data_IF_486089002152
#
_entry.id   IF_486089002152
#
_cell.length_a   1.000
_cell.length_b   1.000
_cell.length_c   1.000
_cell.angle_alpha   90.00
_cell.angle_beta   90.00
_cell.angle_gamma   90.00
#
_symmetry.space_group_name_H-M   'P 1'
#
loop_
_entity.id
_entity.type
_entity.pdbx_description
1 polymer ?
#
# COMPACT_ATOMS: atom_id res chain seq x y z
N UNK A 1 6.35 8.57 -4.97
CA UNK A 1 5.92 9.56 -3.63
C UNK A 1 6.37 10.80 -3.55
N UNK A 2 5.83 12.27 -3.01
CA UNK A 2 6.41 13.23 -3.01
C UNK A 2 5.66 13.87 -1.63
N UNK A 3 7.12 14.02 -0.73
CA UNK A 3 6.45 14.48 0.22
C UNK A 3 6.17 15.68 0.60
N UNK A 4 5.38 16.51 1.52
CA UNK A 4 5.01 17.84 1.69
C UNK A 4 4.83 18.09 3.70
N UNK A 5 5.93 19.28 3.56
CA UNK A 5 5.57 19.81 5.28
C UNK A 5 4.40 21.30 5.23
N UNK A 6 3.91 21.11 6.41
CA UNK A 6 2.88 22.56 6.61
C UNK A 6 3.78 24.28 6.13
N UNK A 7 4.95 23.78 6.83
CA UNK A 7 5.91 25.09 6.18
C UNK A 7 6.14 25.52 4.80
N UNK A 8 5.61 24.78 4.16
CA UNK A 8 6.15 24.87 2.49
C UNK A 8 6.83 23.84 2.15
N UNK A 9 7.74 23.20 2.49
CA UNK A 9 8.62 22.04 1.98
C UNK A 9 8.10 20.91 0.82
N UNK A 10 8.60 20.75 -0.12
CA UNK A 10 7.89 19.93 -1.06
C UNK A 10 9.24 19.15 -1.42
N UNK A 11 8.74 17.83 -1.24
CA UNK A 11 10.16 17.02 -1.97
C UNK A 11 10.90 16.84 -0.92
N UNK A 12 12.30 16.37 -1.12
CA UNK A 12 13.51 15.73 -0.44
C UNK A 12 13.66 15.34 0.54
N UNK A 13 14.50 14.88 1.88
CA UNK A 13 14.47 14.18 3.16
C UNK A 13 14.15 14.90 3.99
N UNK A 14 12.93 14.78 4.40
CA UNK A 14 12.60 15.48 6.22
C UNK A 14 12.92 14.94 6.84
N UNK A 15 13.74 16.03 7.90
CA UNK A 15 14.45 16.49 9.08
C UNK A 15 13.42 15.74 10.29
N UNK A 16 13.68 15.47 11.54
CA UNK A 16 13.54 15.06 12.00
C UNK A 16 13.30 15.23 13.72
N UNK A 17 12.92 15.59 14.65
CA UNK A 17 12.89 16.04 15.76
C UNK A 17 12.49 17.72 15.74
N UNK A 18 13.68 18.79 16.24
CA UNK A 18 13.78 19.84 16.66
C UNK A 18 13.51 20.42 15.53
N UNK A 19 13.69 20.32 14.32
CA UNK A 19 14.09 20.30 12.91
C UNK A 19 12.47 19.81 11.76
N UNK A 20 11.23 19.75 12.40
CA UNK A 20 10.39 19.81 11.89
C UNK A 20 9.96 20.61 11.18
N UNK A 21 9.50 20.14 9.72
CA UNK A 21 8.91 21.37 8.61
C UNK A 21 9.87 21.35 7.86
N UNK A 22 11.39 21.01 8.36
CA UNK A 22 12.33 21.48 7.31
C UNK A 22 12.82 20.08 6.42
N UNK A 23 13.31 20.29 5.24
CA UNK A 23 13.86 19.03 4.39
C UNK A 23 15.58 19.35 4.08
N UNK A 24 16.26 18.06 4.02
CA UNK A 24 17.52 17.97 2.96
C UNK A 24 17.02 17.88 1.00
N UNK A 25 17.41 18.87 0.23
CA UNK A 25 17.35 18.90 -0.69
C UNK A 25 16.09 18.82 -1.45
N UNK A 26 14.99 19.75 -0.73
CA UNK A 26 13.65 20.05 -1.31
C UNK A 26 13.40 20.22 -2.69
N UNK A 27 12.63 19.48 -3.59
CA UNK A 27 12.47 20.21 -4.85
C UNK A 27 11.78 21.44 -5.18
N UNK A 28 10.85 21.87 -4.22
CA UNK A 28 10.68 23.20 -3.81
C UNK A 28 10.50 23.86 -2.58
N UNK A 29 10.24 24.97 -2.29
CA UNK A 29 9.84 26.19 -1.04
C UNK A 29 8.80 27.00 -1.16
N UNK A 30 7.64 26.62 -1.09
CA UNK A 30 6.60 28.06 -1.13
C UNK A 30 5.89 28.42 0.23
N UNK A 31 5.56 29.46 0.40
CA UNK A 31 5.43 30.35 1.49
C UNK A 31 4.00 29.15 1.81
N UNK A 32 4.30 29.35 3.23
CA UNK A 32 3.14 28.44 4.28
C UNK A 32 1.99 28.99 3.77
N UNK A 33 1.37 29.76 3.84
CA UNK A 33 -0.09 30.23 3.27
C UNK A 33 -0.46 29.75 1.85
N UNK A 34 0.22 29.49 1.17
CA UNK A 34 -0.10 28.77 -0.15
C UNK A 34 0.03 27.49 -0.02
N UNK A 35 1.04 26.98 0.82
CA UNK A 35 0.97 24.98 1.62
C UNK A 35 0.06 24.94 1.84
N UNK A 36 -1.15 25.74 2.84
CA UNK A 36 -2.16 25.70 3.58
C UNK A 36 -3.46 25.96 2.12
N UNK A 37 -3.37 26.37 1.15
CA UNK A 37 -4.36 26.78 0.30
C UNK A 37 -4.23 25.61 -0.50
N UNK A 38 -3.23 24.96 -0.60
CA UNK A 38 -3.29 23.06 -1.12
C UNK A 38 -3.66 22.58 -0.43
N UNK A 39 -3.18 22.42 0.74
CA UNK A 39 -3.74 21.29 2.00
C UNK A 39 -4.91 21.54 1.91
N UNK A 40 -6.23 22.84 1.70
CA UNK A 40 -7.56 23.08 2.18
C UNK A 40 -8.22 22.46 1.18
N UNK A 41 -7.07 23.02 -0.02
CA UNK A 41 -8.23 22.27 -1.40
C UNK A 41 -8.33 20.99 -1.48
N UNK A 42 -7.68 19.85 -0.50
CA UNK A 42 -7.44 18.58 -0.72
C UNK A 42 -6.41 18.17 -1.53
N UNK A 43 -4.77 18.79 -1.65
CA UNK A 43 -4.08 18.32 -2.43
C UNK A 43 -3.58 17.21 -2.06
N UNK A 44 -3.53 16.61 -0.62
CA UNK A 44 -3.30 15.61 0.31
C UNK A 44 -3.88 14.17 -0.12
N UNK A 45 -3.70 13.54 -0.83
CA UNK A 45 -3.62 11.90 -1.22
C UNK A 45 -3.13 11.15 -0.22
N UNK A 46 -2.78 11.19 1.05
CA UNK A 46 -2.35 10.83 2.25
C UNK A 46 -2.17 11.54 3.14
N UNK A 47 -2.76 11.83 4.22
CA UNK A 47 -2.21 12.03 5.53
C UNK A 47 -1.17 11.54 6.78
N UNK A 48 -0.09 10.84 7.32
CA UNK A 48 0.24 10.49 8.28
C UNK A 48 0.77 11.55 9.74
N UNK A 49 -0.43 11.05 10.50
CA UNK A 49 -0.22 12.13 11.48
C UNK A 49 -0.42 11.44 12.85
N UNK A 50 0.44 11.96 14.10
CA UNK A 50 0.55 11.16 15.43
C UNK A 50 -0.71 11.37 16.04
N UNK A 51 -1.22 10.09 16.02
CA UNK A 51 -2.17 9.62 17.56
C UNK A 51 -1.82 9.67 18.56
N UNK A 52 -2.46 10.62 19.45
CA UNK A 52 -2.59 11.21 20.99
C UNK A 52 -3.22 10.56 21.75
N UNK A 53 -4.54 10.98 21.33
CA UNK A 53 -6.17 10.73 22.77
C UNK A 53 -6.99 10.53 21.12
N UNK A 54 -7.64 9.70 21.29
CA UNK A 54 -8.48 8.96 20.58
C UNK A 54 -10.23 8.31 21.36
N UNK A 55 -11.16 8.71 20.47
CA UNK A 55 -12.77 8.53 21.84
C UNK A 55 -13.18 7.47 20.68
N UNK A 56 -14.35 6.85 21.38
CA UNK A 56 -15.02 5.58 20.44
C UNK A 56 -15.28 6.26 19.16
N UNK A 57 -15.98 7.40 19.00
CA UNK A 57 -16.30 7.99 17.83
C UNK A 57 -15.23 8.10 16.17
N UNK A 58 -13.83 7.68 16.92
CA UNK A 58 -12.68 8.01 16.18
C UNK A 58 -12.22 9.25 16.57
N UNK A 59 -12.50 9.94 16.98
CA UNK A 59 -12.16 11.51 17.34
C UNK A 59 -10.74 11.55 17.91
N UNK A 60 -9.50 12.60 17.33
CA UNK A 60 -8.47 12.88 17.78
C UNK A 60 -8.74 14.04 18.42
N UNK A 61 -7.96 13.98 19.87
CA UNK A 61 -7.06 15.17 20.37
C UNK A 61 -5.75 15.09 20.18
N UNK A 62 -5.02 16.29 20.43
CA UNK A 62 -3.65 16.15 19.58
C UNK A 62 -3.59 18.01 20.69
N UNK A 63 -4.61 18.81 20.54
CA UNK A 63 -4.18 20.25 21.52
C UNK A 63 -4.10 20.16 22.68
N UNK A 64 -4.81 19.78 23.77
CA UNK A 64 -5.45 20.07 25.20
C UNK A 64 -5.48 18.57 25.94
N UNK A 65 -4.69 18.84 26.74
CA UNK A 65 -4.33 17.57 28.12
C UNK A 65 -4.45 18.58 29.47
N UNK A 66 -5.44 18.31 30.08
CA UNK A 66 -5.65 18.81 31.56
C UNK A 66 -5.36 19.97 31.24
N UNK A 67 -4.24 20.91 32.09
CA UNK A 67 -3.89 21.81 32.02
C UNK A 67 -2.88 22.57 30.91
N UNK A 68 -2.29 21.61 30.24
CA UNK A 68 -1.55 21.85 29.35
C UNK A 68 -1.97 22.25 27.84
N UNK A 69 -2.02 23.12 27.03
CA UNK A 69 -2.53 23.65 25.97
C UNK A 69 -1.28 23.56 24.53
N UNK A 70 -1.46 22.74 24.17
CA UNK A 70 0.12 21.91 22.71
C UNK A 70 -0.46 22.73 21.84
N UNK A 71 -1.98 22.79 21.50
CA UNK A 71 -2.59 23.67 20.42
C UNK A 71 -2.25 22.69 18.74
N UNK A 72 -3.41 22.86 18.01
CA UNK A 72 -3.77 21.84 16.60
C UNK A 72 -2.46 21.94 15.88
N UNK A 73 -1.70 23.15 15.67
CA UNK A 73 -0.85 23.47 14.57
C UNK A 73 -1.92 23.25 13.24
N UNK A 74 -1.20 23.14 12.42
CA UNK A 74 -1.67 22.65 10.90
C UNK A 74 -2.53 21.36 11.12
N UNK A 75 -2.90 20.38 12.02
CA UNK A 75 -3.46 19.02 12.01
C UNK A 75 -4.85 19.41 11.68
N UNK A 76 -5.43 20.30 11.83
CA UNK A 76 -7.35 20.26 11.45
C UNK A 76 -6.57 20.28 10.08
N UNK A 77 -6.16 21.43 8.90
CA UNK A 77 -6.47 21.87 7.85
C UNK A 77 -5.41 20.48 7.06
N UNK A 78 -4.84 19.97 7.84
CA UNK A 78 -3.89 18.29 6.89
C UNK A 78 -5.20 17.46 6.75
N UNK A 79 -5.77 17.36 7.99
CA UNK A 79 -6.88 16.13 8.52
C UNK A 79 -8.41 16.32 7.20
N UNK A 80 -8.45 17.37 7.19
CA UNK A 80 -9.87 17.91 7.16
C UNK A 80 -10.31 17.52 5.53
N UNK A 81 -9.25 17.56 4.90
CA UNK A 81 -9.59 17.62 2.95
C UNK A 81 -8.47 16.77 2.60
N UNK A 82 -7.55 16.09 3.30
CA UNK A 82 -6.52 15.04 2.22
C UNK A 82 -7.92 13.61 2.19
N UNK A 83 -7.21 12.85 1.28
CA UNK A 83 -8.17 12.11 0.67
C UNK A 83 -7.93 10.60 1.74
N UNK A 84 -7.07 10.84 2.29
CA UNK A 84 -6.56 9.47 3.20
C UNK A 84 -6.33 9.68 4.71
N UNK A 85 -6.30 9.65 5.81
CA UNK A 85 -5.87 9.96 6.88
C UNK A 85 -5.36 8.70 7.52
N UNK A 86 -4.51 8.60 7.77
CA UNK A 86 -3.35 7.71 9.14
C UNK A 86 -2.57 7.92 10.30
N UNK A 87 -3.47 8.17 11.64
CA UNK A 87 -3.06 8.43 12.81
C UNK A 87 -2.28 7.32 13.12
N UNK A 88 -0.97 7.63 13.47
CA UNK A 88 0.04 6.84 13.70
C UNK A 88 0.82 7.11 15.52
N UNK A 89 0.64 5.89 16.21
CA UNK A 89 1.23 6.17 17.49
C UNK A 89 1.73 4.84 18.19
N UNK A 90 1.75 5.15 19.09
CA UNK A 90 2.18 3.94 20.74
C UNK A 90 0.75 3.83 20.84
N UNK A 91 0.26 2.47 21.35
CA UNK A 91 -1.21 2.16 21.74
C UNK A 91 -1.41 2.72 23.33
N UNK A 92 -0.60 2.52 24.15
CA UNK A 92 -0.35 3.19 25.35
C UNK A 92 0.53 4.27 25.55
N UNK A 93 1.21 5.28 26.42
CA UNK A 93 1.29 6.66 26.62
C UNK A 93 2.45 6.38 28.07
N UNK A 94 3.58 7.34 27.98
CA UNK A 94 4.30 7.17 29.46
C UNK A 94 5.43 6.01 29.90
N UNK A 95 5.65 5.30 28.70
CA UNK A 95 6.63 4.33 29.39
C UNK A 95 6.24 2.75 28.88
N UNK A 96 5.97 2.52 27.85
CA UNK A 96 5.28 1.22 27.21
C UNK A 96 6.62 0.96 26.26
N UNK A 97 7.30 -0.37 26.98
CA UNK A 97 8.66 -0.84 26.09
C UNK A 97 8.35 -2.21 25.25
N UNK A 98 8.48 -2.55 23.67
CA UNK A 98 8.41 -3.61 23.08
C UNK A 98 9.46 -4.17 22.73
N UNK A 99 8.97 -5.33 22.79
CA UNK A 99 10.74 -6.51 22.11
C UNK A 99 9.77 -6.69 20.64
N UNK A 100 10.61 -7.27 19.95
CA UNK A 100 10.15 -8.07 18.65
C UNK A 100 11.48 -9.39 19.44
N UNK A 101 10.24 -10.15 18.76
CA UNK A 101 11.09 -11.91 18.81
C UNK A 101 10.52 -12.81 17.92
N UNK A 102 11.34 -13.57 17.25
CA UNK A 102 10.64 -14.67 16.30
C UNK A 102 9.99 -14.08 15.45
N UNK A 103 9.55 -12.88 14.91
CA UNK A 103 8.70 -11.99 14.01
C UNK A 103 7.19 -11.58 14.92
N UNK A 104 7.18 -11.93 16.52
CA UNK A 104 6.50 -11.43 17.08
C UNK A 104 6.39 -10.29 18.35
N UNK A 105 5.70 -9.31 18.12
CA UNK A 105 5.76 -8.24 19.35
C UNK A 105 5.17 -8.86 21.05
N UNK A 106 5.99 -8.62 21.55
CA UNK A 106 6.05 -8.61 23.15
C UNK A 106 5.99 -7.47 23.99
N UNK A 107 4.55 -7.12 24.75
CA UNK A 107 4.79 -6.05 25.66
C UNK A 107 6.05 -6.27 26.50
N UNK A 108 7.24 -5.60 26.92
CA UNK A 108 8.00 -5.69 28.16
C UNK A 108 7.65 -4.98 29.30
N UNK A 109 7.08 -3.72 28.91
CA UNK A 109 6.22 -2.99 30.02
C UNK A 109 5.40 -2.10 29.04
N UNK A 110 4.17 -2.14 29.90
CA UNK A 110 3.03 -1.55 29.82
C UNK A 110 3.39 0.04 29.81
N UNK A 111 2.62 1.38 28.99
CA UNK A 111 2.30 2.43 29.11
C UNK A 111 1.14 2.54 30.36
N UNK A 112 1.40 4.00 30.83
CA UNK A 112 1.05 4.64 32.01
C UNK A 112 -0.38 4.73 31.86
N UNK A 113 -0.80 5.50 30.84
CA UNK A 113 -1.80 6.47 30.28
C UNK A 113 -2.57 5.45 28.68
N UNK A 114 -3.50 5.73 28.76
CA UNK A 114 -4.56 4.60 27.86
C UNK A 114 -4.35 5.91 26.76
N UNK A 115 -4.49 5.68 25.39
CA UNK A 115 -4.46 6.53 24.57
C UNK A 115 -6.16 6.51 23.49
N UNK A 116 -6.87 5.65 24.16
CA UNK A 116 -8.44 5.32 23.59
C UNK A 116 -9.09 5.27 25.15
N UNK A 117 -9.89 6.51 24.74
CA UNK A 117 -10.27 7.21 25.96
C UNK A 117 -11.77 7.05 25.61
N UNK A 118 -12.82 7.34 26.72
CA UNK A 118 -14.20 7.22 26.75
C UNK A 118 -14.66 8.63 26.21
N UNK A 119 -13.76 9.86 26.41
CA UNK A 119 -14.26 11.10 26.41
C UNK A 119 -12.50 12.24 25.97
N UNK A 120 -12.34 12.75 24.69
CA UNK A 120 -11.51 13.24 24.44
C UNK A 120 -11.68 14.71 25.24
N UNK A 121 -10.70 15.80 25.88
CA UNK A 121 -11.25 16.95 26.28
C UNK A 121 -11.42 18.09 24.66
N UNK A 122 -10.24 17.34 23.66
CA UNK A 122 -11.21 18.75 22.61
C UNK A 122 -10.86 18.00 21.26
N UNK A 123 -11.49 18.20 20.66
CA UNK A 123 -11.33 17.47 19.23
C UNK A 123 -10.81 18.67 18.02
N UNK A 124 -9.79 17.85 17.60
CA UNK A 124 -8.78 18.80 16.79
C UNK A 124 -9.14 17.82 15.10
N UNK A 125 -9.76 16.45 15.76
CA UNK A 125 -10.17 15.77 14.10
C UNK A 125 -11.44 15.15 14.31
N UNK A 126 -12.87 15.30 14.14
CA UNK A 126 -14.28 14.63 14.24
C UNK A 126 -14.00 12.87 13.04
N UNK A 127 -14.22 11.94 14.07
CA UNK A 127 -14.41 11.20 13.44
C UNK A 127 -16.00 10.68 12.91
N UNK A 128 -16.63 11.50 13.39
CA UNK A 128 -17.76 11.16 12.85
C UNK A 128 -18.24 12.26 12.10
N UNK A 129 -18.02 13.13 11.65
CA UNK A 129 -17.63 14.04 10.35
C UNK A 129 -17.17 13.48 8.97
N UNK A 130 -15.55 12.92 9.61
CA UNK A 130 -15.19 12.12 8.16
C UNK A 130 -15.45 10.38 7.99
N UNK A 131 -16.31 9.92 8.76
CA UNK A 131 -17.13 8.76 8.78
C UNK A 131 -17.98 9.03 7.38
N UNK A 132 -18.89 10.46 7.70
CA UNK A 132 -19.95 10.40 7.23
C UNK A 132 -19.76 11.30 5.71
N UNK A 133 -18.69 11.29 5.03
CA UNK A 133 -17.71 12.06 4.29
C UNK A 133 -17.30 10.66 3.72
N UNK A 134 -17.43 9.42 4.29
CA UNK A 134 -16.85 8.25 3.45
C UNK A 134 -15.27 8.09 3.76
N UNK A 135 -14.24 9.10 4.01
CA UNK A 135 -13.37 9.45 4.30
C UNK A 135 -12.42 7.78 4.75
N UNK A 136 -11.26 7.53 4.36
CA UNK A 136 -10.50 6.36 4.63
C UNK A 136 -9.42 6.79 5.86
N UNK A 137 -10.33 6.37 7.24
CA UNK A 137 -9.12 6.70 8.13
C UNK A 137 -8.86 5.48 9.06
N UNK A 138 -7.62 5.57 8.86
CA UNK A 138 -7.17 4.19 9.63
C UNK A 138 -6.00 4.64 11.35
N UNK A 139 -6.26 3.78 12.01
CA UNK A 139 -5.37 3.71 13.14
C UNK A 139 -4.45 3.04 13.70
N UNK A 140 -2.98 3.38 13.55
CA UNK A 140 -2.02 2.27 13.34
C UNK A 140 -1.07 2.55 14.61
N UNK A 141 -1.31 1.28 15.46
CA UNK A 141 -0.39 1.10 16.54
C UNK A 141 1.07 -0.11 16.42
N UNK A 142 1.86 -0.41 17.49
CA UNK A 142 2.52 -1.41 17.46
C UNK A 142 1.67 -2.25 17.63
N UNK A 143 0.70 -3.02 18.23
CA UNK A 143 0.23 -3.93 18.50
C UNK A 143 -1.44 -3.98 17.77
N UNK A 144 -1.64 -3.03 16.93
CA UNK A 144 -2.87 -3.23 15.84
C UNK A 144 -3.48 -1.99 15.29
N UNK A 145 -4.28 -2.35 14.25
CA UNK A 145 -4.72 -1.30 13.38
C UNK A 145 -6.64 -1.04 13.55
N UNK A 146 -6.57 0.07 13.75
CA UNK A 146 -8.24 0.41 13.49
C UNK A 146 -8.39 1.04 12.71
N UNK A 147 -9.55 0.93 11.92
CA UNK A 147 -10.72 1.23 10.48
C UNK A 147 -11.59 2.39 11.08
N UNK A 148 -11.59 4.08 11.02
CA UNK A 148 -13.01 4.49 11.33
C UNK A 148 -14.09 3.79 10.42
N UNK A 149 -15.30 3.09 10.96
CA UNK A 149 -16.29 3.07 10.33
C UNK A 149 -17.94 4.38 10.71
N UNK A 150 -18.75 3.97 10.19
CA UNK A 150 -19.93 4.86 10.59
C UNK A 150 -20.65 4.43 11.93
N UNK A 151 -19.92 2.83 12.57
CA UNK A 151 -20.89 2.68 13.45
C UNK A 151 -19.75 3.25 14.66
N UNK A 152 -18.17 3.84 14.62
CA UNK A 152 -17.01 3.55 15.37
C UNK A 152 -15.96 2.94 14.92
N UNK A 153 -14.94 2.62 15.33
CA UNK A 153 -13.82 2.82 15.60
C UNK A 153 -14.15 0.79 15.39
N UNK A 154 -13.26 -0.40 14.24
CA UNK A 154 -13.52 -1.72 14.01
C UNK A 154 -11.69 -1.78 13.91
N UNK A 155 -11.12 -2.95 15.00
CA UNK A 155 -10.33 -3.88 14.99
C UNK A 155 -10.06 -4.51 13.83
N UNK A 156 -9.49 -3.99 13.25
CA UNK A 156 -9.34 -4.85 12.02
C UNK A 156 -7.99 -5.51 11.09
N UNK A 157 -6.81 -5.14 12.31
CA UNK A 157 -5.51 -6.36 12.37
C UNK A 157 -5.20 -6.11 13.87
N UNK A 158 -4.59 -7.74 14.16
CA UNK A 158 -3.61 -7.49 15.35
C UNK A 158 -2.65 -8.17 14.92
N UNK A 159 -1.14 -7.21 15.73
CA UNK A 159 0.18 -7.96 15.24
C UNK A 159 0.27 -9.44 15.99
N UNK A 160 1.06 -10.08 15.60
CA UNK A 160 1.60 -11.37 16.34
C UNK A 160 1.86 -11.41 17.10
N UNK A 161 1.50 -12.32 18.31
CA UNK A 161 2.34 -12.14 19.52
C UNK A 161 1.16 -11.30 20.79
N UNK A 162 0.44 -10.64 20.10
CA UNK A 162 -0.86 -9.66 20.86
C UNK A 162 -2.09 -10.44 21.17
N UNK A 163 -2.35 -10.44 22.36
CA UNK A 163 -3.79 -11.07 22.86
C UNK A 163 -5.03 -9.94 23.24
N UNK A 164 -5.93 -10.21 22.56
CA UNK A 164 -7.20 -9.22 22.22
C UNK A 164 -7.67 -8.43 23.50
N UNK A 165 -8.28 -9.56 24.08
CA UNK A 165 -8.49 -9.11 25.45
C UNK A 165 -7.36 -8.25 26.39
N UNK A 166 -6.35 -9.12 26.72
CA UNK A 166 -5.13 -8.66 27.79
C UNK A 166 -4.26 -7.18 26.96
N UNK A 167 -4.03 -7.23 26.02
CA UNK A 167 -3.38 -6.65 25.47
C UNK A 167 -4.00 -5.07 24.77
N UNK A 168 -5.03 -5.60 24.23
CA UNK A 168 -5.66 -4.09 23.85
C UNK A 168 -7.14 -4.12 24.35
N UNK A 169 -8.36 -4.82 24.83
CA UNK A 169 -9.62 -4.43 25.43
C UNK A 169 -8.58 -4.16 26.74
N UNK A 170 -7.94 -4.68 27.48
CA UNK A 170 -8.00 -3.95 29.03
C UNK A 170 -7.20 -2.86 28.64
N UNK A 171 -6.62 -2.16 27.62
CA UNK A 171 -5.56 -1.02 27.67
C UNK A 171 -6.75 0.10 26.64
N UNK A 172 -7.93 -0.21 26.78
CA UNK A 172 -9.23 1.10 25.93
C UNK A 172 -10.06 1.33 27.55
N UNK A 173 -10.77 2.41 27.23
CA UNK A 173 -12.04 2.83 28.07
C UNK A 173 -13.15 2.22 27.01
N UNK A 174 -13.12 1.90 26.26
CA UNK A 174 -14.10 1.42 25.69
C UNK A 174 -14.04 -0.09 24.79
N UNK A 175 -15.28 -0.32 23.93
CA UNK A 175 -15.41 -1.40 23.27
C UNK A 175 -15.17 -1.32 21.84
N UNK A 176 -14.18 -1.14 21.03
CA UNK A 176 -14.07 -1.70 19.73
C UNK A 176 -15.10 -2.27 19.34
N UNK A 177 -15.78 -2.20 17.98
CA UNK A 177 -16.19 -3.17 17.11
C UNK A 177 -15.40 -4.56 16.66
N UNK A 178 -15.39 -5.45 16.78
CA UNK A 178 -14.70 -6.96 16.87
C UNK A 178 -15.62 -7.66 15.73
N UNK A 179 -14.88 -8.04 14.66
CA UNK A 179 -15.77 -9.10 13.72
C UNK A 179 -14.33 -10.03 13.22
N UNK A 180 -14.08 -9.89 12.41
CA UNK A 180 -13.06 -11.08 12.34
C UNK A 180 -11.51 -10.40 11.47
N UNK A 181 -10.63 -9.88 12.61
CA UNK A 181 -9.54 -9.00 12.43
C UNK A 181 -8.66 -10.22 11.68
N UNK A 182 -7.71 -9.36 10.77
CA UNK A 182 -6.70 -10.51 10.52
C UNK A 182 -5.48 -10.17 11.06
N UNK A 183 -4.65 -10.96 10.63
CA UNK A 183 -3.35 -10.82 11.47
C UNK A 183 -2.81 -9.69 10.86
N UNK A 184 -1.61 -8.83 11.22
CA UNK A 184 -0.82 -8.09 10.56
C UNK A 184 0.17 -8.99 9.83
N UNK A 185 0.79 -7.61 8.60
CA UNK A 185 1.46 -8.24 7.56
C UNK A 185 3.23 -8.76 8.48
N UNK A 186 3.48 -9.97 8.43
CA UNK A 186 4.54 -10.55 9.73
C UNK A 186 6.19 -10.35 9.41
N UNK A 187 5.86 -9.59 7.63
CA UNK A 187 7.29 -9.22 7.51
C UNK A 187 7.61 -7.48 8.27
N UNK A 188 6.47 -7.03 8.87
CA UNK A 188 6.36 -5.92 9.49
C UNK A 188 7.20 -6.21 11.01
N UNK A 189 7.48 -7.31 11.33
CA UNK A 189 7.90 -7.21 12.90
C UNK A 189 9.07 -8.25 12.31
N UNK A 190 10.04 -8.57 11.55
CA UNK A 190 10.85 -9.37 11.29
C UNK A 190 12.30 -8.13 10.72
N UNK A 191 13.24 -8.37 11.33
CA UNK A 191 14.47 -7.92 11.08
C UNK A 191 14.89 -7.77 9.01
N UNK A 192 14.31 -8.53 8.40
CA UNK A 192 14.71 -8.55 6.83
C UNK A 192 14.39 -7.52 6.08
N UNK A 193 14.84 -7.42 5.29
CA UNK A 193 13.97 -5.92 3.98
C UNK A 193 12.57 -6.43 3.52
N UNK A 194 11.18 -6.23 3.70
CA UNK A 194 10.11 -6.12 3.20
C UNK A 194 9.63 -6.37 2.32
N UNK A 195 11.05 -6.00 1.61
CA UNK A 195 10.58 -5.91 -0.20
C UNK A 195 9.58 -5.56 -0.37
N UNK A 196 8.87 -4.15 -0.31
CA UNK A 196 7.80 -3.80 -0.72
C UNK A 196 7.70 -3.21 -2.06
N UNK A 197 8.73 -2.92 -2.53
CA UNK A 197 9.03 -2.76 -4.09
C UNK A 197 8.35 -4.03 -5.10
N UNK A 198 8.84 -4.78 -4.61
CA UNK A 198 8.32 -6.34 -5.42
C UNK A 198 6.36 -6.28 -4.98
N UNK A 199 6.50 -5.91 -4.00
CA UNK A 199 4.78 -5.91 -4.00
C UNK A 199 3.97 -5.07 -4.28
N UNK A 200 4.55 -3.54 -4.46
CA UNK A 200 3.86 -2.72 -4.93
C UNK A 200 4.13 -1.88 -6.00
N UNK A 201 5.26 -2.10 -6.60
CA UNK A 201 5.62 -2.11 -8.31
C UNK A 201 5.13 -3.82 -9.15
N UNK A 202 4.73 -4.83 -8.47
CA UNK A 202 3.70 -5.36 -8.91
C UNK A 202 1.97 -4.70 -9.06
N UNK A 203 2.52 -3.94 -10.04
CA UNK A 203 0.79 -3.56 -10.43
C UNK A 203 -0.33 -5.02 -10.25
N UNK A 204 -0.55 -4.83 -9.65
CA UNK A 204 -1.74 -6.50 -9.35
C UNK A 204 -1.27 -6.92 -10.79
N UNK A 205 -0.65 -8.64 -10.79
CA UNK A 205 -0.49 -9.13 -12.33
C UNK A 205 -1.99 -9.26 -13.00
N UNK A 206 -3.05 -8.56 -11.85
CA UNK A 206 -4.44 -9.07 -12.14
C UNK A 206 -5.00 -8.12 -13.05
N UNK A 207 -4.52 -6.60 -12.49
CA UNK A 207 -4.52 -4.97 -13.01
C UNK A 207 -4.07 -5.05 -14.27
N UNK A 208 -2.64 -6.08 -14.42
CA UNK A 208 -1.83 -5.71 -16.26
C UNK A 208 -2.87 -6.44 -16.50
N UNK A 209 -3.43 -7.62 -16.62
CA UNK A 209 -4.36 -8.17 -17.32
C UNK A 209 -5.95 -8.39 -17.52
N UNK A 210 -6.79 -8.15 -18.39
CA UNK A 210 -7.88 -7.71 -19.11
C UNK A 210 -8.07 -8.99 -20.26
N UNK A 211 -9.15 -9.34 -19.93
CA UNK A 211 -9.99 -9.93 -21.05
C UNK A 211 -11.30 -8.94 -21.23
N UNK A 212 -11.54 -9.33 -23.00
CA UNK A 212 -12.29 -8.03 -23.98
C UNK A 212 -13.75 -9.18 -24.55
N UNK A 213 -14.41 -9.53 -23.88
CA UNK A 213 -15.15 -10.31 -24.62
C UNK A 213 -16.23 -10.44 -25.79
N UNK A 214 -16.04 -8.90 -25.96
CA UNK A 214 -16.71 -8.47 -27.38
C UNK A 214 -15.14 -8.87 -28.14
N UNK A 215 -13.85 -8.76 -28.54
CA UNK A 215 -13.34 -9.44 -28.89
C UNK A 215 -12.50 -10.55 -28.91
N UNK A 216 -12.88 -11.42 -28.04
CA UNK A 216 -12.69 -12.50 -27.35
C UNK A 216 -10.92 -12.65 -27.53
N UNK A 217 -10.25 -11.60 -26.68
CA UNK A 217 -8.85 -11.21 -26.96
C UNK A 217 -8.75 -10.39 -25.04
N UNK A 218 -7.43 -11.38 -24.90
CA UNK A 218 -6.91 -10.95 -23.63
C UNK A 218 -5.40 -9.65 -23.77
N UNK A 219 -5.60 -8.65 -22.69
CA UNK A 219 -4.73 -7.31 -23.07
C UNK A 219 -3.36 -7.92 -21.89
N UNK A 220 -2.19 -8.10 -21.61
CA UNK A 220 -1.23 -8.35 -20.68
C UNK A 220 -0.73 -6.86 -20.98
N UNK A 221 -0.59 -5.97 -19.79
CA UNK A 221 0.27 -5.19 -20.17
C UNK A 221 1.69 -5.03 -18.79
N UNK A 222 2.63 -5.52 -19.54
CA UNK A 222 4.02 -5.95 -18.92
C UNK A 222 4.46 -4.83 -18.97
N UNK A 223 4.08 -3.20 -19.40
CA UNK A 223 5.47 -2.46 -19.21
C UNK A 223 5.53 -2.28 -18.02
N UNK A 224 7.30 -1.80 -18.08
CA UNK A 224 8.10 -1.50 -16.73
C UNK A 224 7.93 -3.13 -16.06
N UNK A 225 7.69 -3.94 -16.36
CA UNK A 225 7.62 -5.44 -15.41
C UNK A 225 8.70 -5.97 -15.16
N UNK A 226 9.09 -6.24 -13.73
CA UNK A 226 10.90 -6.71 -14.09
C UNK A 226 10.85 -8.15 -13.27
N UNK A 227 11.19 -9.66 -14.20
CA UNK A 227 10.93 -10.70 -13.66
C UNK A 227 12.63 -11.30 -13.23
N UNK A 228 12.72 -11.25 -12.46
CA UNK A 228 14.29 -11.50 -11.63
C UNK A 228 14.20 -12.68 -10.78
N UNK A 229 12.80 -13.48 -10.61
CA UNK A 229 13.03 -14.99 -9.77
C UNK A 229 12.12 -15.87 -10.23
N UNK A 230 11.88 -16.93 -10.10
CA UNK A 230 11.00 -17.78 -10.39
C UNK A 230 9.84 -17.73 -9.78
N UNK A 231 9.99 -17.29 -8.46
CA UNK A 231 8.79 -16.36 -7.99
C UNK A 231 7.66 -15.69 -8.85
N UNK A 232 8.46 -14.78 -9.51
CA UNK A 232 7.82 -14.00 -10.51
C UNK A 232 7.48 -14.73 -11.51
N UNK A 233 7.73 -15.60 -11.90
CA UNK A 233 7.36 -16.14 -12.97
C UNK A 233 6.02 -17.50 -12.78
N UNK A 234 6.04 -17.56 -11.52
CA UNK A 234 4.82 -18.21 -10.92
C UNK A 234 4.20 -17.53 -10.54
N UNK A 235 4.37 -16.20 -10.10
CA UNK A 235 2.82 -15.14 -9.99
C UNK A 235 2.51 -14.67 -11.29
N UNK A 236 2.90 -14.38 -12.61
CA UNK A 236 2.41 -14.34 -13.76
C UNK A 236 1.96 -15.84 -14.28
N UNK A 237 2.40 -16.79 -14.11
CA UNK A 237 1.41 -18.20 -13.99
C UNK A 237 -0.16 -18.34 -13.81
N UNK A 238 0.01 -17.83 -12.80
CA UNK A 238 -0.86 -17.99 -11.72
C UNK A 238 -2.06 -16.66 -11.91
N UNK A 239 -1.70 -15.59 -12.29
CA UNK A 239 -3.08 -14.50 -12.62
C UNK A 239 -3.05 -14.71 -14.06
N UNK A 240 -2.13 -15.25 -14.95
CA UNK A 240 -2.87 -15.51 -16.00
C UNK A 240 -3.93 -16.98 -16.20
N UNK A 241 -3.64 -17.51 -15.49
CA UNK A 241 -4.51 -19.32 -15.22
C UNK A 241 -5.95 -18.67 -14.50
N UNK A 242 -5.61 -17.70 -13.47
CA UNK A 242 -7.17 -17.10 -13.03
C UNK A 242 -7.86 -16.29 -13.76
N UNK A 243 -7.53 -15.43 -14.66
CA UNK A 243 -7.92 -14.90 -15.67
C UNK A 243 -8.64 -15.92 -16.80
N UNK A 244 -7.76 -17.09 -17.31
CA UNK A 244 -8.63 -17.90 -18.40
C UNK A 244 -9.39 -18.63 -17.64
N UNK A 245 -9.17 -19.48 -16.91
CA UNK A 245 -10.07 -20.17 -16.27
C UNK A 245 -11.57 -20.36 -16.50
N UNK A 246 -12.03 -18.90 -16.15
CA UNK A 246 -13.74 -19.53 -16.06
C UNK A 246 -14.16 -18.79 -17.74
N UNK A 247 -13.07 -18.48 -18.67
CA UNK A 247 -13.64 -18.21 -20.14
C UNK A 247 -14.06 -19.45 -21.11
N UNK A 248 -13.09 -21.18 -20.00
CA UNK A 248 -13.49 -21.87 -21.01
C UNK A 248 -13.17 -22.90 -22.36
N UNK A 249 -12.46 -21.89 -22.86
CA UNK A 249 -11.80 -22.06 -24.18
C UNK A 249 -10.60 -21.39 -24.38
N UNK A 250 -9.87 -21.67 -25.69
CA UNK A 250 -8.82 -20.61 -26.51
C UNK A 250 -9.47 -19.52 -26.72
N UNK A 251 -8.33 -18.42 -26.30
CA UNK A 251 -8.47 -16.74 -26.27
C UNK A 251 -7.02 -16.05 -26.97
N UNK A 252 -7.26 -15.11 -27.81
CA UNK A 252 -6.23 -14.60 -28.51
C UNK A 252 -5.79 -13.80 -27.33
N UNK A 253 -4.51 -13.72 -27.63
CA UNK A 253 -3.70 -12.91 -26.30
C UNK A 253 -3.19 -11.42 -26.78
N UNK A 254 -2.75 -10.73 -26.04
CA UNK A 254 -1.69 -9.33 -26.87
C UNK A 254 -0.97 -8.99 -25.72
N UNK A 255 0.17 -8.83 -25.21
CA UNK A 255 1.11 -8.84 -24.71
C UNK A 255 2.27 -7.64 -24.82
N UNK A 256 2.15 -6.44 -24.42
CA UNK A 256 3.10 -5.43 -24.24
C UNK A 256 4.14 -5.61 -23.14
N UNK A 257 5.95 -5.59 -23.61
CA UNK A 257 6.37 -5.61 -22.93
C UNK A 257 7.84 -4.57 -22.75
N UNK A 258 7.11 -3.13 -23.42
CA UNK A 258 7.84 -2.00 -23.16
C UNK A 258 8.52 -1.58 -21.66
N UNK A 259 9.97 -1.41 -21.71
CA UNK A 259 10.34 -1.44 -20.57
C UNK A 259 10.32 -2.63 -19.85
N UNK A 260 9.81 -4.00 -20.04
CA UNK A 260 10.18 -5.09 -19.27
C UNK A 260 11.65 -5.65 -19.63
N UNK A 261 11.75 -6.31 -18.19
CA UNK A 261 12.87 -6.75 -18.10
C UNK A 261 13.19 -8.13 -17.20
N UNK A 262 13.92 -9.16 -17.72
CA UNK A 262 13.89 -10.74 -17.53
C UNK A 262 15.35 -10.94 -16.85
N UNK A 263 15.60 -11.25 -15.91
CA UNK A 263 17.04 -11.66 -15.60
C UNK A 263 17.64 -13.12 -16.41
N UNK A 264 18.34 -13.50 -16.57
CA UNK A 264 19.01 -14.27 -17.58
C UNK A 264 18.23 -15.77 -17.03
N UNK A 265 18.94 -15.91 -15.62
CA UNK A 265 19.08 -17.13 -14.32
C UNK A 265 17.77 -17.70 -14.68
N UNK A 266 16.52 -16.91 -15.07
CA UNK A 266 15.10 -17.47 -15.48
C UNK A 266 14.19 -17.47 -16.64
N UNK A 267 14.52 -16.78 -17.56
CA UNK A 267 14.07 -17.04 -18.89
C UNK A 267 13.84 -18.12 -19.63
N UNK A 268 14.05 -18.82 -19.09
CA UNK A 268 13.87 -20.50 -19.75
C UNK A 268 12.71 -20.93 -18.73
N UNK A 269 12.67 -20.23 -17.73
CA UNK A 269 11.73 -20.58 -16.77
C UNK A 269 10.24 -20.03 -17.54
N UNK A 270 10.59 -18.83 -17.88
CA UNK A 270 9.32 -17.83 -18.27
C UNK A 270 9.27 -18.33 -19.59
N UNK A 271 10.10 -18.88 -20.49
CA UNK A 271 9.52 -19.19 -21.69
C UNK A 271 8.46 -20.58 -21.57
N UNK A 272 8.95 -21.48 -20.83
CA UNK A 272 8.29 -22.46 -20.48
C UNK A 272 7.13 -22.00 -20.01
N UNK A 273 6.94 -21.59 -19.17
CA UNK A 273 5.24 -21.12 -18.28
C UNK A 273 4.87 -20.32 -19.43
N UNK A 274 5.16 -19.89 -20.73
CA UNK A 274 4.13 -19.22 -21.80
C UNK A 274 3.97 -20.25 -22.46
N UNK A 275 4.83 -21.42 -22.91
CA UNK A 275 4.27 -22.34 -24.01
C UNK A 275 3.10 -23.27 -22.90
N UNK A 276 3.45 -23.40 -22.06
CA UNK A 276 2.18 -24.42 -21.11
C UNK A 276 0.91 -22.98 -21.30
N UNK A 277 0.99 -21.97 -20.87
CA UNK A 277 -0.44 -21.15 -21.04
C UNK A 277 -0.75 -21.45 -22.62
N UNK A 278 -0.09 -21.05 -23.79
CA UNK A 278 -0.72 -21.05 -25.19
C UNK A 278 -1.14 -22.71 -25.28
N UNK A 279 -0.45 -23.40 -24.81
CA UNK A 279 -1.27 -24.96 -24.91
C UNK A 279 -2.02 -24.80 -24.63
N UNK A 280 -2.43 -24.36 -23.33
CA UNK A 280 -3.75 -24.63 -22.65
C UNK A 280 -4.93 -23.78 -22.81
N UNK A 281 -4.38 -22.06 -22.85
CA UNK A 281 -5.55 -21.47 -22.64
C UNK A 281 -5.22 -20.12 -24.21
N UNK A 282 -4.40 -20.25 -25.17
CA UNK A 282 -4.12 -19.24 -25.88
C UNK A 282 -4.03 -20.22 -27.27
N UNK A 283 -5.04 -19.11 -28.41
CA UNK A 283 -5.50 -19.43 -29.63
C UNK A 283 -5.02 -18.79 -30.68
N UNK A 284 -4.29 -17.71 -30.36
CA UNK A 284 -3.21 -17.10 -31.05
C UNK A 284 -2.60 -15.90 -30.09
N UNK A 285 -1.18 -15.45 -30.14
CA UNK A 285 -0.89 -14.19 -29.62
C UNK A 285 0.43 -13.41 -30.37
N UNK A 286 -0.13 -11.82 -29.69
CA UNK A 286 1.49 -11.21 -30.65
C UNK A 286 1.43 -9.96 -29.35
N UNK A 287 2.66 -9.88 -29.22
CA UNK A 287 3.70 -9.21 -28.82
C UNK A 287 4.44 -8.21 -29.19
N UNK A 288 4.39 -7.01 -28.38
CA UNK A 288 5.17 -5.81 -28.28
C UNK A 288 6.33 -5.22 -27.67
N UNK A 289 6.99 -5.22 -28.08
CA UNK A 289 7.90 -4.05 -27.27
C UNK A 289 8.75 -2.97 -28.09
N UNK A 290 9.45 -2.19 -27.46
CA UNK A 290 10.09 -0.79 -28.29
C UNK A 290 12.32 -1.21 -28.20
N UNK A 291 11.85 -2.44 -27.30
CA UNK A 291 13.50 -2.83 -27.19
C UNK A 291 13.94 -3.90 -27.63
N UNK A 292 14.64 -3.26 -28.60
CA UNK A 292 15.57 -4.50 -29.68
C UNK A 292 16.37 -5.53 -28.70
N UNK A 293 16.97 -5.14 -28.01
CA UNK A 293 17.32 -6.14 -27.34
C UNK A 293 16.48 -7.46 -26.44
N UNK A 294 15.76 -6.75 -25.97
CA UNK A 294 14.28 -7.92 -25.53
C UNK A 294 13.72 -8.57 -26.54
N UNK A 295 13.76 -8.19 -27.38
CA UNK A 295 13.34 -9.07 -28.85
C UNK A 295 14.14 -10.44 -28.67
N UNK A 296 15.41 -9.89 -29.22
CA UNK A 296 16.30 -11.05 -29.24
C UNK A 296 16.26 -11.82 -27.88
N UNK A 297 16.62 -11.57 -26.89
CA UNK A 297 16.92 -12.36 -25.61
C UNK A 297 15.59 -13.46 -25.27
N UNK A 298 14.41 -12.54 -25.61
CA UNK A 298 13.39 -13.13 -25.18
C UNK A 298 13.15 -14.37 -26.55
N UNK A 299 13.13 -13.82 -27.69
CA UNK A 299 12.49 -14.15 -29.22
C UNK A 299 13.03 -15.46 -28.96
N UNK A 300 14.14 -15.40 -28.89
CA UNK A 300 15.29 -16.91 -29.08
C UNK A 300 14.40 -18.23 -27.74
N UNK A 301 14.49 -17.73 -27.00
CA UNK A 301 14.03 -18.35 -26.03
C UNK A 301 12.70 -19.02 -25.88
N UNK A 302 11.98 -18.50 -27.02
CA UNK A 302 10.23 -18.80 -27.19
C UNK A 302 10.74 -19.52 -28.36
N UNK A 303 11.30 -18.93 -29.17
CA UNK A 303 11.76 -20.00 -30.74
C UNK A 303 11.94 -21.12 -30.33
N UNK A 304 12.85 -21.58 -29.28
CA UNK A 304 13.64 -22.96 -29.38
C UNK A 304 12.39 -23.83 -28.26
N UNK A 305 11.10 -23.30 -28.14
CA UNK A 305 9.91 -23.95 -27.74
C UNK A 305 8.45 -23.93 -27.94
N UNK A 306 9.24 -23.57 -30.21
CA UNK A 306 8.03 -23.84 -30.99
C UNK A 306 7.24 -22.98 -30.86
N UNK A 307 7.01 -21.66 -30.07
CA UNK A 307 6.28 -20.42 -30.24
C UNK A 307 6.84 -19.19 -31.24
N UNK A 308 5.80 -18.55 -31.77
CA UNK A 308 5.71 -17.29 -32.57
C UNK A 308 6.37 -16.52 -32.06
N UNK A 309 7.68 -16.23 -32.70
CA UNK A 309 8.47 -15.36 -31.92
C UNK A 309 8.48 -13.81 -32.26
N UNK A 310 7.13 -13.41 -33.42
CA UNK A 310 6.95 -11.93 -33.61
C UNK A 310 6.81 -10.81 -32.68
N UNK A 311 7.73 -10.40 -31.75
CA UNK A 311 7.62 -9.00 -31.08
C UNK A 311 7.56 -8.08 -31.94
N UNK A 312 6.11 -7.45 -32.37
CA UNK A 312 6.38 -6.12 -33.47
C UNK A 312 6.79 -4.93 -32.89
N UNK A 313 7.15 -4.03 -33.38
CA UNK A 313 7.48 -2.48 -32.74
C UNK A 313 6.24 -1.60 -32.57
N UNK A 314 5.36 -1.93 -33.31
CA UNK A 314 4.18 -0.89 -32.91
C UNK A 314 2.86 -1.84 -32.76
N UNK A 315 1.60 -1.40 -32.25
CA UNK A 315 0.21 -2.14 -32.03
C UNK A 315 -0.43 -2.45 -33.44
N UNK A 316 -0.13 -1.83 -34.63
CA UNK A 316 -0.53 -2.06 -35.89
C UNK A 316 -0.02 -3.46 -36.26
N UNK A 317 -0.69 -4.62 -36.74
CA UNK A 317 -0.21 -6.02 -37.38
C UNK A 317 -0.26 -5.70 -38.77
N UNK A 318 0.36 -6.12 -39.33
CA UNK A 318 0.84 -5.86 -40.76
C UNK A 318 -0.58 -6.83 -40.91
N UNK A 319 -1.30 -6.59 -42.25
CA UNK A 319 -2.83 -6.81 -42.99
C UNK A 319 -2.29 -8.31 -43.12
#
# INVERSE_FOLDING_TARGET
MTLTAEPGVIGGVPASGLYFGAATNPEALIDMNQQFDFYDGGGLDLACLGLAECDPQGSINVSRFGPKLAGAGGFINITQNSRTVVFVGTFTAGGLKVALDGGQVRIVQEGRAHKFVKHIEQVTFSGSYAAKEGKLVLYVTERCVFKLTPDGLELIEVAPGIDIERDILAQMDFKPIIKQPRPMDARIFMPEPMRLADTLLSISLVERMRFDAKQNTAYYNFQGLQVNTLKDVQDIDQAARELCAPIGKKIKVVVNYDNFQIAEAVVDDYAAMVKALSDAHYSDVARYTTSAFMRLKLGEALENRGLAAHIYETPKRPV
#
